data_IF_626327777159
#
_entry.id   IF_626327777159
#
_cell.length_a   1.000
_cell.length_b   1.000
_cell.length_c   1.000
_cell.angle_alpha   90.00
_cell.angle_beta   90.00
_cell.angle_gamma   90.00
#
_symmetry.space_group_name_H-M   'P 1'
#
loop_
_entity.id
_entity.type
_entity.pdbx_description
1 polymer ?
#
# COMPACT_ATOMS: atom_id res chain seq x y z
N UNK A 1 -18.00 15.48 -43.30
CA UNK A 1 -19.08 16.66 -42.25
C UNK A 1 -19.81 16.23 -41.22
N UNK A 2 -19.75 15.75 -39.93
CA UNK A 2 -19.13 16.11 -39.22
C UNK A 2 -18.93 14.71 -38.07
N UNK A 3 -17.66 14.59 -37.50
CA UNK A 3 -17.65 13.65 -36.56
C UNK A 3 -17.58 14.58 -35.35
N UNK A 4 -18.37 14.51 -34.65
CA UNK A 4 -18.96 15.21 -33.26
C UNK A 4 -18.12 13.76 -32.03
N UNK A 5 -16.69 14.10 -32.13
CA UNK A 5 -16.14 13.61 -30.89
C UNK A 5 -16.42 14.56 -29.19
N UNK A 6 -17.09 13.67 -28.77
CA UNK A 6 -17.32 14.01 -27.53
C UNK A 6 -16.25 13.14 -26.81
N UNK A 7 -15.13 13.46 -26.61
CA UNK A 7 -13.82 13.71 -25.59
C UNK A 7 -14.73 13.78 -24.12
N UNK A 8 -15.05 12.41 -23.77
CA UNK A 8 -15.19 12.51 -22.34
C UNK A 8 -13.57 12.63 -21.40
N UNK A 9 -13.84 14.03 -20.87
CA UNK A 9 -12.75 14.39 -20.03
C UNK A 9 -12.32 13.45 -19.70
N UNK A 10 -11.24 12.81 -19.45
CA UNK A 10 -10.70 11.71 -17.94
C UNK A 10 -10.13 12.57 -17.24
N UNK A 11 -11.64 12.53 -15.71
CA UNK A 11 -11.24 12.98 -14.41
C UNK A 11 -9.82 12.71 -14.03
N UNK A 12 -8.41 13.19 -14.65
CA UNK A 12 -7.25 12.96 -14.14
C UNK A 12 -7.57 12.22 -12.62
N UNK A 13 -7.53 11.53 -12.02
CA UNK A 13 -7.38 11.44 -10.25
C UNK A 13 -6.73 13.04 -9.77
N UNK A 14 -7.74 13.46 -9.62
CA UNK A 14 -7.16 14.45 -8.75
C UNK A 14 -6.37 14.64 -7.73
N UNK A 15 -5.14 14.50 -7.31
CA UNK A 15 -4.02 14.44 -6.60
C UNK A 15 -4.43 15.82 -5.50
N UNK A 16 -5.12 15.32 -4.19
CA UNK A 16 -5.17 16.17 -3.46
C UNK A 16 -3.90 16.34 -3.04
N UNK A 17 -3.08 17.50 -2.56
CA UNK A 17 -1.81 17.81 -2.11
C UNK A 17 -1.74 17.43 -1.10
N UNK A 18 -1.09 16.35 -0.80
CA UNK A 18 -0.08 15.72 -0.06
C UNK A 18 0.44 16.40 0.60
N UNK A 19 0.70 15.67 1.74
CA UNK A 19 2.17 16.28 2.94
C UNK A 19 3.15 15.73 2.61
N UNK A 20 3.24 15.42 1.56
CA UNK A 20 4.38 14.41 0.68
C UNK A 20 5.71 15.20 -0.77
N UNK A 21 5.25 16.64 -0.48
CA UNK A 21 6.06 17.36 -1.14
C UNK A 21 7.84 16.94 -0.83
N UNK A 22 8.05 15.98 0.33
CA UNK A 22 9.63 15.42 0.02
C UNK A 22 9.61 14.21 -0.25
N UNK A 23 8.77 13.45 -0.99
CA UNK A 23 8.69 12.03 -1.11
C UNK A 23 8.12 12.14 -2.92
N UNK A 24 8.72 12.17 -3.49
CA UNK A 24 8.53 12.15 -5.11
C UNK A 24 8.00 11.52 -5.95
N UNK A 25 7.84 10.12 -5.28
CA UNK A 25 7.51 8.69 -5.85
C UNK A 25 6.49 7.79 -4.81
N UNK A 26 6.01 8.43 -3.44
CA UNK A 26 4.76 7.79 -2.76
C UNK A 26 4.09 8.66 -2.70
N UNK A 27 2.82 7.50 -2.73
CA UNK A 27 1.47 7.34 -3.07
C UNK A 27 0.49 7.27 -2.04
N UNK A 28 -0.42 7.97 -1.37
CA UNK A 28 -1.47 7.18 -0.69
C UNK A 28 -2.73 7.15 -1.04
N UNK A 29 -3.06 6.11 -1.81
CA UNK A 29 -4.38 6.18 -2.25
C UNK A 29 -5.37 5.79 -1.31
N UNK A 30 -6.48 6.88 -0.56
CA UNK A 30 -7.39 6.45 0.32
C UNK A 30 -9.03 6.28 0.03
N UNK A 31 -9.10 6.48 -1.03
CA UNK A 31 -10.61 6.36 -1.80
C UNK A 31 -11.45 5.60 -1.12
N UNK A 32 -10.69 4.27 -1.18
CA UNK A 32 -11.33 3.22 -1.06
C UNK A 32 -11.94 2.89 0.30
N UNK A 33 -11.06 3.88 1.43
CA UNK A 33 -11.81 3.91 2.93
C UNK A 33 -12.55 4.58 3.20
N UNK A 34 -13.15 5.87 2.14
CA UNK A 34 -14.34 6.88 2.33
C UNK A 34 -15.56 5.84 2.30
N UNK A 35 -15.54 4.74 1.13
CA UNK A 35 -16.61 5.02 0.45
C UNK A 35 -17.37 3.32 1.05
N UNK A 36 -16.04 2.77 1.83
CA UNK A 36 -16.16 1.28 1.13
C UNK A 36 -16.28 0.37 3.37
N UNK A 37 -17.06 -0.21 3.71
CA UNK A 37 -16.80 -1.10 5.04
C UNK A 37 -17.03 -2.15 4.84
N UNK A 38 -16.01 -3.43 5.17
CA UNK A 38 -15.66 -4.77 5.83
C UNK A 38 -16.97 -5.52 6.07
N UNK A 39 -17.53 -4.95 7.09
CA UNK A 39 -18.36 -5.29 7.97
C UNK A 39 -19.78 -5.27 7.44
N UNK A 40 -20.00 -4.26 6.53
CA UNK A 40 -21.59 -3.87 5.68
C UNK A 40 -21.84 -4.34 4.41
N UNK A 41 -20.56 -4.59 3.78
CA UNK A 41 -20.84 -4.62 2.38
C UNK A 41 -20.19 -6.20 2.05
N UNK A 42 -20.98 -6.32 0.85
CA UNK A 42 -20.41 -7.44 0.07
C UNK A 42 -18.91 -7.62 -0.12
N UNK A 43 -18.37 -9.41 0.12
CA UNK A 43 -17.05 -9.47 -0.25
C UNK A 43 -16.86 -8.77 -1.86
N UNK A 44 -17.88 -9.59 -3.08
CA UNK A 44 -17.21 -9.49 -4.03
C UNK A 44 -17.13 -8.05 -4.92
N UNK A 45 -18.32 -7.19 -4.12
CA UNK A 45 -18.14 -5.29 -4.53
C UNK A 45 -17.17 -5.16 -3.71
N UNK A 46 -16.47 -5.58 -2.81
CA UNK A 46 -15.51 -4.80 -1.77
C UNK A 46 -13.40 -5.41 -2.83
N UNK A 47 -13.75 -6.47 -2.88
CA UNK A 47 -12.80 -6.87 -4.18
C UNK A 47 -12.80 -6.37 -5.58
N UNK A 48 -14.22 -6.56 -6.70
CA UNK A 48 -14.13 -5.47 -7.31
C UNK A 48 -13.75 -4.16 -7.46
N UNK A 49 -14.05 -3.44 -6.50
CA UNK A 49 -13.40 -1.91 -6.28
C UNK A 49 -12.36 -1.93 -6.17
N UNK A 50 -11.20 -2.84 -5.11
CA UNK A 50 -9.99 -2.95 -5.13
C UNK A 50 -9.13 -3.55 -6.49
N UNK A 51 -9.77 -4.43 -7.32
CA UNK A 51 -9.21 -5.00 -8.59
C UNK A 51 -9.53 -3.56 -9.53
N UNK A 52 -10.75 -2.54 -9.64
CA UNK A 52 -10.45 -1.71 -10.38
C UNK A 52 -9.03 -0.03 -9.97
N UNK A 53 -9.03 -0.47 -9.04
CA UNK A 53 -7.98 0.55 -8.52
C UNK A 53 -6.18 0.25 -8.70
N UNK A 54 -6.39 -1.40 -8.73
CA UNK A 54 -5.05 -2.46 -9.05
C UNK A 54 -4.64 -2.43 -10.54
N UNK A 55 -5.72 -2.21 -11.03
CA UNK A 55 -5.89 -2.12 -12.88
C UNK A 55 -5.54 -0.88 -13.38
N UNK A 56 -5.58 0.21 -12.50
CA UNK A 56 -5.18 1.42 -13.13
C UNK A 56 -3.57 1.61 -12.58
N UNK A 57 -2.94 0.93 -11.93
CA UNK A 57 -1.50 1.04 -11.76
C UNK A 57 -0.75 1.06 -12.93
N UNK A 58 0.12 1.46 -12.95
CA UNK A 58 0.83 1.19 -14.47
C UNK A 58 1.70 -0.16 -13.80
N UNK A 59 1.68 -1.00 -15.05
CA UNK A 59 2.32 -2.26 -15.33
C UNK A 59 3.68 -2.22 -14.66
N UNK A 60 4.32 -0.95 -14.85
CA UNK A 60 5.92 -1.55 -14.54
C UNK A 60 6.52 -0.93 -12.94
N UNK A 61 4.92 -0.66 -11.87
CA UNK A 61 4.38 -0.79 -10.90
C UNK A 61 5.32 -2.09 -10.26
N UNK A 62 6.41 -1.59 -8.74
CA UNK A 62 6.38 -2.79 -8.12
C UNK A 62 5.10 -2.80 -7.15
N UNK A 63 4.60 -3.10 -6.75
CA UNK A 63 3.40 -3.77 -6.12
C UNK A 63 3.79 -4.49 -4.90
N UNK A 64 3.40 -3.77 -3.90
CA UNK A 64 3.63 -4.66 -2.15
C UNK A 64 2.51 -4.63 -2.23
N UNK A 65 1.86 -5.87 -1.50
CA UNK A 65 0.98 -5.97 -0.42
C UNK A 65 1.26 -6.66 0.34
N UNK A 66 0.47 -6.37 1.47
CA UNK A 66 0.52 -6.43 3.30
C UNK A 66 -0.32 -6.94 4.02
N UNK A 67 -0.45 -8.06 4.99
CA UNK A 67 -1.37 -7.85 5.54
C UNK A 67 -1.04 -8.58 7.03
N UNK A 68 -1.25 -8.00 8.19
CA UNK A 68 -1.19 -8.48 9.34
C UNK A 68 -2.20 -8.96 10.30
N UNK A 69 -1.62 -10.58 10.46
CA UNK A 69 -2.71 -11.15 11.43
C UNK A 69 -2.67 -11.24 12.38
N UNK A 70 -3.58 -11.91 13.63
CA UNK A 70 -3.72 -12.16 14.51
C UNK A 70 -4.55 -13.02 14.63
N UNK A 71 -3.69 -14.28 15.36
CA UNK A 71 -4.71 -15.56 15.64
C UNK A 71 -5.07 -15.43 17.56
N UNK A 72 -6.24 -16.07 17.43
CA UNK A 72 -7.23 -16.42 18.68
C UNK A 72 -6.37 -16.56 19.62
N UNK A 73 -4.47 -17.02 19.85
CA UNK A 73 -3.97 -16.93 21.63
C UNK A 73 -3.01 -15.46 21.74
N UNK A 74 -2.97 -14.87 20.20
CA UNK A 74 -2.50 -13.47 20.27
C UNK A 74 -0.89 -13.38 19.70
N UNK A 75 -1.23 -14.39 18.88
CA UNK A 75 0.44 -14.28 17.95
C UNK A 75 0.26 -13.50 16.66
N UNK A 76 1.22 -12.94 16.22
CA UNK A 76 0.62 -12.55 15.08
C UNK A 76 1.34 -12.69 14.13
N UNK A 77 1.50 -12.78 12.67
CA UNK A 77 2.19 -12.81 11.53
C UNK A 77 2.07 -11.76 10.39
N UNK A 78 3.33 -11.46 9.56
CA UNK A 78 3.57 -10.80 9.03
C UNK A 78 3.25 -11.09 7.26
N UNK A 79 2.37 -11.23 6.90
CA UNK A 79 2.59 -11.41 5.29
C UNK A 79 3.08 -10.32 4.12
N UNK A 80 3.44 -10.71 3.30
CA UNK A 80 4.46 -10.22 2.23
C UNK A 80 4.11 -10.42 0.65
N UNK A 81 3.22 -10.26 -0.48
CA UNK A 81 3.55 -10.40 -1.63
C UNK A 81 4.07 -9.13 -2.51
N UNK A 82 4.83 -9.64 -3.28
CA UNK A 82 6.15 -8.17 -3.99
C UNK A 82 5.72 -9.11 -5.68
N UNK A 83 4.89 -7.92 -6.52
CA UNK A 83 5.05 -7.86 -7.46
C UNK A 83 5.40 -6.98 -8.29
N UNK A 84 6.08 -7.23 -9.25
CA UNK A 84 6.96 -6.37 -10.45
C UNK A 84 6.87 -7.25 -12.27
N UNK A 85 7.16 -6.58 -12.86
CA UNK A 85 6.94 -6.60 -14.39
C UNK A 85 7.38 -8.39 -14.32
N UNK A 86 6.77 -9.70 -14.93
CA UNK A 86 7.04 -10.78 -14.60
C UNK A 86 7.46 -11.91 -13.84
N UNK A 87 8.06 -11.59 -12.58
CA UNK A 87 8.41 -11.49 -11.57
C UNK A 87 6.95 -11.51 -10.53
N UNK A 88 6.45 -12.40 -9.79
CA UNK A 88 5.81 -12.43 -8.17
C UNK A 88 6.88 -12.88 -7.24
N UNK A 89 6.86 -12.76 -6.37
CA UNK A 89 8.12 -12.89 -5.32
C UNK A 89 7.08 -13.06 -3.61
N UNK A 90 6.93 -14.22 -2.87
CA UNK A 90 5.67 -14.35 -2.08
C UNK A 90 6.59 -14.39 -1.02
N UNK A 91 6.51 -13.65 0.14
CA UNK A 91 7.63 -13.50 1.14
C UNK A 91 6.38 -13.75 2.46
N UNK A 92 6.21 -15.06 3.27
CA UNK A 92 5.34 -14.96 4.59
C UNK A 92 6.82 -15.12 5.53
N UNK A 93 6.58 -14.02 6.59
CA UNK A 93 7.54 -13.74 7.87
C UNK A 93 5.92 -14.10 9.15
N UNK A 94 6.32 -14.98 9.74
CA UNK A 94 5.91 -15.86 10.79
C UNK A 94 6.66 -15.07 11.46
N UNK A 95 6.15 -13.96 12.54
CA UNK A 95 7.19 -13.02 13.00
C UNK A 95 6.27 -13.75 14.90
N UNK A 96 6.98 -14.52 15.02
CA UNK A 96 6.92 -14.84 16.39
C UNK A 96 6.49 -14.05 17.47
N UNK A 97 5.60 -12.79 17.65
CA UNK A 97 5.47 -12.15 18.77
C UNK A 97 4.10 -11.82 18.52
N UNK A 98 3.99 -11.33 20.11
CA UNK A 98 2.65 -10.96 20.89
C UNK A 98 2.04 -8.99 20.18
N UNK A 99 2.24 -9.19 19.28
CA UNK A 99 1.92 -7.72 18.42
C UNK A 99 0.66 -7.36 18.28
N UNK A 100 0.19 -5.96 18.12
CA UNK A 100 -0.56 -5.79 17.16
C UNK A 100 -0.95 -6.15 15.78
N UNK A 101 -2.10 -5.98 15.35
CA UNK A 101 -1.86 -6.46 14.07
C UNK A 101 -1.41 -5.40 12.95
N UNK A 102 -1.89 -3.84 13.87
CA UNK A 102 -1.04 -2.64 13.16
C UNK A 102 0.57 -3.14 12.92
N UNK A 103 0.96 -3.54 14.44
CA UNK A 103 2.55 -3.48 13.99
C UNK A 103 3.40 -4.43 12.94
N UNK A 104 2.33 -5.56 13.23
CA UNK A 104 2.76 -6.59 11.92
C UNK A 104 2.69 -6.26 10.43
N UNK A 105 1.32 -5.18 10.16
CA UNK A 105 1.33 -4.54 8.88
C UNK A 105 2.49 -4.04 8.69
N UNK A 106 3.04 -3.14 9.78
CA UNK A 106 4.06 -2.20 9.86
C UNK A 106 5.55 -3.16 9.08
N UNK A 107 5.65 -3.77 10.04
CA UNK A 107 6.68 -4.91 9.67
C UNK A 107 6.48 -5.44 8.39
N UNK A 108 5.38 -5.74 7.59
CA UNK A 108 5.49 -6.37 6.26
C UNK A 108 6.03 -5.24 5.78
N UNK A 109 5.53 -3.96 5.67
CA UNK A 109 6.00 -2.91 4.63
C UNK A 109 7.78 -2.68 5.11
N UNK A 110 8.08 -2.45 6.04
CA UNK A 110 9.55 -2.36 6.84
C UNK A 110 10.12 -3.50 5.64
N UNK A 111 9.86 -4.51 5.99
CA UNK A 111 10.62 -6.10 5.47
C UNK A 111 10.63 -6.17 3.76
N UNK A 112 9.32 -5.21 2.97
CA UNK A 112 9.09 -4.97 1.56
C UNK A 112 9.88 -4.26 1.07
N UNK A 113 10.34 -2.82 2.05
CA UNK A 113 11.32 -2.31 1.65
C UNK A 113 12.21 -2.86 1.39
N UNK A 114 13.11 -3.57 2.59
CA UNK A 114 14.30 -4.08 2.86
C UNK A 114 14.96 -4.22 1.13
N UNK A 115 13.70 -5.61 1.27
CA UNK A 115 13.59 -6.55 0.18
C UNK A 115 14.02 -5.37 -1.50
N UNK A 116 12.97 -4.61 -1.91
CA UNK A 116 12.79 -3.66 -2.67
C UNK A 116 14.48 -2.93 -2.69
N UNK A 117 15.10 -2.20 -1.99
CA UNK A 117 16.20 -1.81 -1.73
C UNK A 117 17.87 -2.81 -1.79
N UNK A 118 17.30 -3.73 -1.50
CA UNK A 118 18.71 -5.24 -1.28
C UNK A 118 18.34 -5.79 -2.86
N UNK A 119 17.29 -5.88 -3.38
CA UNK A 119 17.39 -6.55 -4.61
C UNK A 119 17.51 -5.36 -6.07
N UNK A 120 17.98 -4.22 -5.67
CA UNK A 120 17.88 -2.78 -6.29
C UNK A 120 16.71 -2.87 -7.62
N UNK A 121 15.04 -3.15 -7.08
CA UNK A 121 14.57 -3.14 -7.45
C UNK A 121 14.07 -1.90 -8.34
N UNK A 122 14.02 -1.14 -9.25
CA UNK A 122 14.21 0.36 -9.80
C UNK A 122 12.10 0.38 -10.18
N UNK A 123 11.38 1.53 -9.72
CA UNK A 123 10.34 1.61 -10.27
C UNK A 123 9.40 2.41 -9.28
N UNK A 124 8.19 2.81 -9.76
CA UNK A 124 7.14 3.34 -8.42
C UNK A 124 6.54 2.41 -8.05
N UNK A 125 6.69 2.76 -6.49
CA UNK A 125 6.64 2.02 -5.24
C UNK A 125 4.92 1.92 -4.91
N UNK A 126 4.08 0.84 -5.13
CA UNK A 126 3.08 0.79 -4.60
C UNK A 126 2.65 -0.13 -3.56
N UNK A 127 2.67 0.41 -2.40
CA UNK A 127 2.27 -0.07 -0.94
C UNK A 127 0.55 -0.25 -0.77
N UNK A 128 0.11 -1.75 -0.61
CA UNK A 128 -1.23 -2.13 -0.78
C UNK A 128 -1.41 -2.70 0.44
N UNK A 129 -2.08 -1.81 1.52
CA UNK A 129 -2.49 -2.19 2.83
C UNK A 129 -3.75 -2.19 3.15
N UNK A 130 -4.66 -3.19 3.23
CA UNK A 130 -5.83 -2.96 4.06
C UNK A 130 -6.16 -2.44 5.23
N UNK A 131 -4.89 -1.98 6.04
CA UNK A 131 -5.14 -1.75 7.05
C UNK A 131 -5.45 -0.18 7.27
N UNK A 132 -6.21 0.44 7.56
CA UNK A 132 -7.07 2.08 7.54
C UNK A 132 -5.58 2.73 8.39
N UNK A 133 -5.46 1.84 9.66
CA UNK A 133 -4.51 2.39 10.65
C UNK A 133 -3.27 2.73 10.50
N UNK A 134 -2.79 1.63 9.40
CA UNK A 134 -1.17 1.79 8.73
C UNK A 134 -1.23 3.04 7.90
N UNK A 135 -2.51 2.98 6.79
CA UNK A 135 -2.57 4.01 5.98
C UNK A 135 -2.66 5.46 6.52
N UNK A 136 -3.32 5.69 7.78
CA UNK A 136 -3.55 6.96 8.39
C UNK A 136 -2.06 7.47 9.33
N UNK A 137 -1.44 6.44 9.59
CA UNK A 137 -0.31 6.64 10.40
C UNK A 137 0.84 6.84 9.02
N UNK A 138 1.26 6.39 8.30
CA UNK A 138 1.80 6.65 6.92
C UNK A 138 1.62 7.96 6.13
N UNK A 139 0.30 8.59 6.59
CA UNK A 139 -0.32 9.77 5.53
C UNK A 139 0.52 10.84 6.75
N UNK A 140 0.18 10.61 8.15
CA UNK A 140 0.62 11.32 9.34
C UNK A 140 1.84 11.40 10.08
N UNK A 141 2.86 10.71 9.25
CA UNK A 141 4.37 10.07 9.48
C UNK A 141 5.64 11.18 10.17
N UNK A 142 4.81 12.69 9.97
CA UNK A 142 5.19 13.47 10.22
C UNK A 142 5.46 14.23 11.86
N UNK A 143 4.01 13.79 12.07
CA UNK A 143 3.40 13.42 13.78
C UNK A 143 3.71 12.69 14.63
N UNK A 144 4.77 11.52 13.83
CA UNK A 144 5.37 10.32 14.30
C UNK A 144 6.71 10.13 14.43
N UNK A 145 7.16 10.24 15.62
CA UNK A 145 8.35 9.72 15.34
C UNK A 145 9.50 8.25 16.36
N UNK A 146 8.37 7.47 16.25
CA UNK A 146 8.59 6.13 16.49
C UNK A 146 10.27 5.89 15.47
N UNK A 147 11.01 4.83 16.05
CA UNK A 147 12.04 4.36 15.37
C UNK A 147 11.71 3.77 13.74
N UNK A 148 10.52 2.84 13.92
CA UNK A 148 10.10 2.33 12.59
C UNK A 148 9.79 2.80 11.58
N UNK A 149 8.32 3.86 12.06
CA UNK A 149 8.19 4.81 10.92
C UNK A 149 9.08 5.54 10.57
N UNK A 150 9.81 5.30 11.30
CA UNK A 150 11.58 6.53 10.88
C UNK A 150 12.20 5.80 9.90
N UNK A 151 12.46 4.36 10.13
CA UNK A 151 13.47 3.76 9.40
C UNK A 151 12.64 3.42 7.88
N UNK A 152 10.99 3.21 8.12
CA UNK A 152 10.44 3.19 6.91
C UNK A 152 10.49 4.45 5.86
N UNK A 153 10.01 5.46 6.33
CA UNK A 153 10.26 6.88 5.94
C UNK A 153 11.82 6.96 5.33
N UNK A 154 12.95 6.69 6.34
CA UNK A 154 14.20 7.04 5.33
C UNK A 154 14.29 5.80 4.29
N UNK A 155 13.67 4.84 4.22
CA UNK A 155 13.98 3.65 3.16
C UNK A 155 13.08 3.73 2.02
N UNK A 156 11.97 4.50 2.05
CA UNK A 156 11.03 5.33 1.18
C UNK A 156 11.25 6.77 0.62
N UNK A 157 12.23 7.26 1.23
CA UNK A 157 13.20 8.30 1.03
C UNK A 157 14.42 7.82 -0.20
N UNK A 158 14.70 7.27 0.09
CA UNK A 158 15.66 6.75 -1.08
C UNK A 158 15.85 5.73 -2.43
N UNK A 159 14.60 5.34 -2.32
CA UNK A 159 13.85 4.97 -3.40
C UNK A 159 13.31 6.31 -4.09
#
# INVERSE_FOLDING_TARGET
>A
MDALHSLVEFNSLKLIASPLDSLPRVFFHTKLLTHTNKSSQRPEYLRQAALEMINNIHIEAILIYTDGSKNEIGHTGSGILLSTIGRKLHVNEEMLTNCSVFRSEMIAIDIALDFVLEYQVFGEIWILSDSRSVIQYLVNWRDVSDRRGMDIFNKLRTL
#
